data_IF_802776892956
#
_entry.id   IF_802776892956
#
_cell.length_a   1.000
_cell.length_b   1.000
_cell.length_c   1.000
_cell.angle_alpha   90.00
_cell.angle_beta   90.00
_cell.angle_gamma   90.00
#
_symmetry.space_group_name_H-M   'P 1'
#
loop_
_entity.id
_entity.type
_entity.pdbx_description
1 polymer ?
#
# COMPACT_ATOMS: atom_id res chain seq x y z
N UNK A 1 -25.34 46.77 -37.38
CA UNK A 1 -24.48 46.58 -36.51
C UNK A 1 -25.53 45.64 -35.65
N UNK A 2 -25.15 44.21 -36.20
CA UNK A 2 -25.15 43.73 -34.40
C UNK A 2 -24.66 42.07 -34.36
N UNK A 3 -23.91 41.66 -33.55
CA UNK A 3 -23.08 40.27 -34.17
C UNK A 3 -23.74 38.94 -33.79
N UNK A 4 -23.06 38.33 -34.95
CA UNK A 4 -23.42 36.41 -34.99
C UNK A 4 -22.76 35.72 -33.43
N UNK A 5 -24.05 35.03 -32.72
CA UNK A 5 -23.77 34.25 -31.66
C UNK A 5 -23.60 32.98 -32.46
N UNK A 6 -22.14 32.28 -31.76
CA UNK A 6 -21.68 31.22 -32.49
C UNK A 6 -21.56 30.03 -31.43
N UNK A 7 -22.68 29.33 -30.81
CA UNK A 7 -22.32 28.54 -29.92
C UNK A 7 -21.42 27.35 -30.29
N UNK A 8 -20.29 27.62 -29.50
CA UNK A 8 -19.73 26.26 -29.01
C UNK A 8 -19.83 25.19 -28.12
N UNK A 9 -19.78 24.03 -28.61
CA UNK A 9 -20.21 23.25 -27.37
C UNK A 9 -18.78 22.99 -27.10
N UNK A 10 -18.42 23.00 -25.89
CA UNK A 10 -17.33 22.30 -25.33
C UNK A 10 -18.02 21.13 -24.53
N UNK A 11 -17.32 20.09 -25.54
CA UNK A 11 -16.79 18.51 -24.95
C UNK A 11 -16.06 18.68 -23.99
N UNK A 12 -16.41 18.43 -22.85
CA UNK A 12 -15.75 18.35 -21.98
C UNK A 12 -15.10 16.96 -21.43
N UNK A 13 -14.27 16.52 -22.12
CA UNK A 13 -13.60 15.17 -22.14
C UNK A 13 -13.00 14.53 -20.96
N UNK A 14 -14.21 14.43 -19.49
CA UNK A 14 -13.50 14.25 -18.59
C UNK A 14 -12.71 12.66 -19.13
N UNK A 15 -11.67 13.12 -19.16
CA UNK A 15 -10.48 11.79 -18.40
C UNK A 15 -10.73 11.60 -17.12
N UNK A 16 -11.98 9.94 -17.35
CA UNK A 16 -11.57 9.25 -15.67
C UNK A 16 -10.15 8.92 -15.67
N UNK A 17 -9.22 9.38 -15.04
CA UNK A 17 -8.22 8.96 -14.13
C UNK A 17 -8.99 7.55 -13.55
N UNK A 18 -8.42 6.24 -14.09
CA UNK A 18 -8.63 5.20 -13.42
C UNK A 18 -7.97 5.07 -12.07
N UNK A 19 -8.79 4.89 -11.23
CA UNK A 19 -7.67 4.11 -9.80
C UNK A 19 -6.64 3.50 -9.46
N UNK A 20 -5.59 4.09 -9.38
CA UNK A 20 -4.46 2.90 -9.54
C UNK A 20 -4.89 1.69 -8.60
N UNK A 21 -3.86 0.56 -9.78
CA UNK A 21 -4.55 -0.93 -9.77
C UNK A 21 -3.78 -1.33 -8.32
N UNK A 22 -3.04 -0.51 -7.60
CA UNK A 22 -2.56 -1.17 -6.33
C UNK A 22 -3.81 -0.73 -5.36
N UNK A 23 -4.72 0.29 -5.63
CA UNK A 23 -6.02 0.52 -4.66
C UNK A 23 -6.78 -0.82 -4.49
N UNK A 24 -6.85 -1.63 -5.60
CA UNK A 24 -7.59 -2.71 -5.55
C UNK A 24 -6.84 -3.87 -4.84
N UNK A 25 -5.87 -3.80 -4.06
CA UNK A 25 -5.42 -4.25 -3.14
C UNK A 25 -5.60 -3.96 -1.78
N UNK A 26 -5.85 -2.94 -1.55
CA UNK A 26 -5.76 -2.20 -0.20
C UNK A 26 -7.81 -3.19 0.35
N UNK A 27 -7.40 -2.86 1.01
CA UNK A 27 -8.91 -3.75 2.38
C UNK A 27 -9.88 -2.47 1.84
N UNK A 28 -11.23 -2.60 1.65
CA UNK A 28 -12.28 -2.07 2.04
C UNK A 28 -12.70 -1.86 3.46
N UNK A 29 -13.13 -0.57 3.71
CA UNK A 29 -14.03 -0.55 4.82
C UNK A 29 -15.10 -1.84 5.40
N UNK A 30 -15.15 -1.90 6.82
CA UNK A 30 -15.05 -2.96 7.36
C UNK A 30 -14.50 -4.22 7.48
N UNK A 31 -13.57 -4.18 7.31
CA UNK A 31 -11.69 -5.28 6.92
C UNK A 31 -10.73 -4.83 7.38
N UNK A 32 -10.75 -5.68 8.96
CA UNK A 32 -11.56 -6.36 9.87
C UNK A 32 -12.91 -5.60 10.21
N UNK A 33 -13.50 -6.73 10.58
CA UNK A 33 -14.44 -5.82 11.46
C UNK A 33 -15.00 -4.87 12.43
N UNK A 34 -15.41 -3.58 12.36
CA UNK A 34 -15.32 -2.71 13.06
C UNK A 34 -14.00 -1.77 12.78
N UNK A 35 -12.96 -1.90 11.62
CA UNK A 35 -11.87 -1.01 11.20
C UNK A 35 -12.47 -0.27 10.25
N UNK A 36 -12.10 0.85 9.74
CA UNK A 36 -12.37 1.60 8.64
C UNK A 36 -11.35 2.43 8.05
N UNK A 37 -11.28 2.76 6.79
CA UNK A 37 -9.43 4.00 6.24
C UNK A 37 -10.52 5.14 7.03
N UNK A 38 -9.54 5.59 7.46
CA UNK A 38 -8.88 6.98 8.24
C UNK A 38 -8.08 7.96 7.12
N UNK A 39 -8.87 9.00 6.54
CA UNK A 39 -8.56 9.86 5.76
C UNK A 39 -8.61 9.37 4.44
N UNK A 40 -7.71 9.43 3.33
CA UNK A 40 -7.55 9.23 2.00
C UNK A 40 -6.42 8.68 1.67
N UNK A 41 -6.55 8.14 0.87
CA UNK A 41 -5.50 6.63 0.68
C UNK A 41 -4.60 7.51 -0.24
N UNK A 42 -3.31 7.36 -0.07
CA UNK A 42 -2.36 7.96 -1.09
C UNK A 42 -1.65 7.70 -2.22
N UNK A 43 -0.99 8.00 -3.05
CA UNK A 43 -0.51 7.20 -3.77
C UNK A 43 1.08 8.02 -4.11
N UNK A 44 2.11 7.46 -3.91
CA UNK A 44 3.51 8.20 -4.49
C UNK A 44 4.45 7.43 -5.80
N UNK A 45 4.82 7.76 -6.79
CA UNK A 45 5.23 7.61 -7.72
C UNK A 45 6.43 8.49 -7.81
N UNK A 46 7.20 7.59 -8.34
CA UNK A 46 8.99 8.19 -8.66
C UNK A 46 9.44 8.82 -7.56
N UNK A 47 9.99 10.32 -8.19
CA UNK A 47 10.53 10.92 -6.76
C UNK A 47 9.50 11.06 -5.39
N UNK A 48 8.24 10.93 -5.66
CA UNK A 48 7.11 11.33 -4.47
C UNK A 48 7.52 10.47 -3.52
N UNK A 49 8.32 9.67 -3.77
CA UNK A 49 8.31 9.01 -2.22
C UNK A 49 9.60 9.51 -1.19
N UNK A 50 10.15 10.12 -1.91
CA UNK A 50 11.06 11.00 -1.15
C UNK A 50 10.53 12.36 0.15
N UNK A 51 8.99 12.16 -0.57
CA UNK A 51 8.29 13.20 0.33
C UNK A 51 7.59 12.30 1.43
N UNK A 52 7.89 11.06 0.91
CA UNK A 52 6.77 9.93 2.37
C UNK A 52 7.99 9.71 3.12
N UNK A 53 9.22 9.07 2.74
CA UNK A 53 10.07 8.73 3.65
C UNK A 53 11.52 9.12 3.04
N UNK A 54 11.65 10.48 3.74
CA UNK A 54 13.05 10.80 3.23
C UNK A 54 14.14 10.14 3.88
N UNK A 55 15.29 9.71 2.99
CA UNK A 55 16.34 9.40 3.84
C UNK A 55 16.41 7.80 3.13
N UNK A 56 15.31 6.76 3.39
CA UNK A 56 14.85 5.97 3.44
C UNK A 56 14.21 5.45 1.93
N UNK A 57 14.25 6.72 1.15
CA UNK A 57 13.74 6.24 -0.07
C UNK A 57 14.64 5.48 -1.25
N UNK A 58 15.75 6.22 -1.43
CA UNK A 58 17.29 4.94 -1.51
C UNK A 58 17.05 3.94 -1.85
N UNK A 59 16.56 3.04 -0.73
CA UNK A 59 16.89 1.32 -0.90
C UNK A 59 15.64 1.64 -1.99
N UNK A 60 14.45 1.87 -1.93
CA UNK A 60 13.58 1.57 -2.97
C UNK A 60 13.83 2.23 -4.24
N UNK A 61 14.65 3.14 -4.44
CA UNK A 61 14.70 3.99 -5.90
C UNK A 61 15.61 2.63 -6.56
N UNK A 62 16.87 2.41 -5.30
CA UNK A 62 17.97 1.46 -5.71
C UNK A 62 17.46 0.26 -6.66
N UNK A 63 16.41 -0.12 -5.70
CA UNK A 63 16.07 -1.82 -6.28
C UNK A 63 14.90 -1.37 -7.18
N UNK A 64 14.55 -0.24 -7.81
CA UNK A 64 13.62 -0.65 -9.34
C UNK A 64 12.36 -0.12 -8.40
N UNK A 65 11.76 0.85 -7.58
CA UNK A 65 10.74 1.41 -7.00
C UNK A 65 10.37 1.75 -8.39
N UNK A 66 8.33 1.24 -8.29
CA UNK A 66 7.61 2.04 -9.62
C UNK A 66 6.45 3.09 -8.59
N UNK A 67 5.89 2.38 -7.56
CA UNK A 67 4.91 3.66 -6.74
C UNK A 67 4.84 2.55 -5.14
N UNK A 68 3.88 3.41 -5.01
CA UNK A 68 3.23 3.40 -3.13
C UNK A 68 2.29 3.98 -3.26
N UNK A 69 1.48 2.36 -2.65
CA UNK A 69 -0.01 3.41 -1.74
C UNK A 69 0.45 3.17 -0.64
N UNK A 70 -0.45 4.55 -0.20
CA UNK A 70 -0.71 4.21 1.27
C UNK A 70 -2.09 4.58 2.22
N UNK A 71 -2.54 3.82 2.95
CA UNK A 71 -3.96 3.62 3.40
C UNK A 71 -3.93 3.43 5.27
N UNK A 72 -4.45 4.33 5.65
CA UNK A 72 -4.84 4.62 7.26
C UNK A 72 -5.78 3.85 7.74
N UNK A 73 -6.05 2.61 8.48
CA UNK A 73 -7.20 2.59 9.25
C UNK A 73 -7.22 2.36 10.70
N UNK A 74 -8.70 2.95 10.94
CA UNK A 74 -8.89 3.40 12.54
C UNK A 74 -9.86 2.08 12.67
N UNK A 75 -9.93 1.87 14.35
CA UNK A 75 -11.09 1.50 14.96
C UNK A 75 -10.74 1.89 16.28
N UNK A 76 -12.28 2.82 17.16
CA UNK A 76 -12.34 3.18 17.98
C UNK A 76 -11.08 4.40 18.23
N UNK A 77 -9.72 4.16 19.50
CA UNK A 77 -8.48 4.28 19.77
C UNK A 77 -7.46 4.08 18.85
N UNK A 78 -7.40 3.09 18.22
CA UNK A 78 -6.25 2.52 17.58
C UNK A 78 -6.23 2.53 16.05
N UNK A 79 -4.91 3.10 15.51
CA UNK A 79 -5.04 2.47 13.96
C UNK A 79 -3.35 1.74 13.41
N UNK A 80 -3.91 1.13 12.29
CA UNK A 80 -3.16 0.88 11.48
C UNK A 80 -2.78 1.52 9.95
N UNK A 81 -1.39 1.79 9.80
CA UNK A 81 -0.98 1.77 8.48
C UNK A 81 -0.47 0.96 7.83
N UNK A 82 -1.47 0.86 6.20
CA UNK A 82 -0.77 -0.02 5.10
C UNK A 82 0.22 0.14 4.39
N UNK A 83 1.01 -0.06 4.19
CA UNK A 83 2.17 0.53 2.92
C UNK A 83 1.95 -0.66 2.12
N UNK A 84 1.46 -0.66 0.73
CA UNK A 84 2.08 -1.25 -0.74
C UNK A 84 2.61 -0.81 -1.31
N UNK A 85 4.11 -1.47 -1.30
CA UNK A 85 4.94 -1.04 -2.53
C UNK A 85 5.49 -2.10 -3.09
N UNK A 86 5.02 -1.08 -4.64
CA UNK A 86 5.30 -1.98 -5.93
C UNK A 86 6.72 -2.01 -6.91
N UNK A 87 7.59 -3.14 -6.68
CA UNK A 87 8.33 -2.91 -7.35
C UNK A 87 8.58 -3.49 -9.01
N UNK A 88 9.85 -2.94 -9.59
CA UNK A 88 9.57 -3.16 -11.18
C UNK A 88 9.66 -4.54 -11.53
N UNK A 89 10.49 -5.78 -10.37
CA UNK A 89 10.27 -7.10 -10.62
C UNK A 89 10.73 -7.34 -9.02
N UNK A 90 10.28 -8.70 -8.58
CA UNK A 90 10.44 -9.46 -7.60
C UNK A 90 11.80 -9.94 -7.22
N UNK A 91 12.82 -9.22 -7.90
CA UNK A 91 13.89 -9.42 -7.19
C UNK A 91 14.16 -7.81 -6.48
N UNK A 92 13.75 -7.06 -7.12
CA UNK A 92 13.92 -5.73 -6.74
C UNK A 92 12.81 -5.36 -5.12
N UNK A 93 11.77 -6.57 -5.05
CA UNK A 93 11.10 -6.01 -3.88
C UNK A 93 12.02 -7.08 -2.82
N UNK A 94 12.49 -8.40 -3.10
CA UNK A 94 13.29 -9.28 -2.32
C UNK A 94 14.44 -8.45 -1.48
N UNK A 95 14.83 -7.98 -2.72
CA UNK A 95 16.18 -7.11 -1.94
C UNK A 95 15.68 -5.73 -1.09
N UNK A 96 14.28 -5.25 -1.24
CA UNK A 96 14.18 -4.27 -0.03
C UNK A 96 14.03 -5.19 1.11
N UNK A 97 12.56 -6.16 0.98
CA UNK A 97 12.87 -6.61 2.45
C UNK A 97 13.92 -7.40 3.14
N UNK A 98 14.75 -8.24 2.34
CA UNK A 98 15.97 -8.54 3.21
C UNK A 98 16.83 -7.56 3.69
N UNK A 99 16.58 -6.46 3.39
CA UNK A 99 17.91 -5.32 4.08
C UNK A 99 16.34 -4.90 4.91
N UNK A 100 15.35 -4.45 4.98
CA UNK A 100 14.36 -3.79 5.99
C UNK A 100 14.13 -4.99 7.00
N UNK A 101 14.74 -6.65 6.86
CA UNK A 101 14.25 -7.07 7.63
C UNK A 101 15.90 -7.85 8.26
N UNK A 102 17.03 -7.26 8.16
CA UNK A 102 18.34 -7.74 8.58
C UNK A 102 18.06 -8.49 10.04
N UNK A 103 18.66 -9.70 10.17
CA UNK A 103 18.76 -10.06 11.30
C UNK A 103 17.60 -10.10 12.35
N UNK A 104 16.79 -10.42 11.50
CA UNK A 104 14.93 -10.41 11.96
C UNK A 104 14.95 -12.10 11.55
N UNK A 105 14.02 -12.36 12.41
CA UNK A 105 13.35 -14.17 12.53
C UNK A 105 11.97 -14.52 10.96
N UNK A 106 12.66 -14.66 10.25
CA UNK A 106 12.00 -14.45 9.14
C UNK A 106 10.95 -15.96 9.20
N UNK A 107 9.35 -15.80 8.64
CA UNK A 107 8.50 -16.76 8.72
C UNK A 107 7.89 -16.66 7.00
N UNK A 108 6.44 -17.57 7.21
CA UNK A 108 6.09 -18.10 5.83
C UNK A 108 4.66 -18.16 6.16
N UNK A 109 4.10 -17.29 6.88
CA UNK A 109 2.34 -17.06 7.35
C UNK A 109 2.02 -16.05 6.45
N UNK A 110 2.50 -14.90 5.93
CA UNK A 110 1.88 -13.92 4.66
C UNK A 110 3.16 -14.32 4.21
N UNK A 111 2.48 -13.75 2.43
CA UNK A 111 3.36 -13.62 1.43
C UNK A 111 4.11 -14.92 1.39
N UNK A 112 5.65 -15.09 0.43
CA UNK A 112 6.58 -15.78 -0.06
C UNK A 112 7.83 -15.49 1.53
N UNK A 113 7.48 -14.54 1.97
CA UNK A 113 8.62 -14.63 3.29
C UNK A 113 8.11 -13.25 4.26
N UNK A 114 7.61 -13.20 5.57
CA UNK A 114 7.65 -12.20 6.01
C UNK A 114 8.42 -11.98 7.99
N UNK A 115 8.21 -10.94 8.47
CA UNK A 115 8.48 -11.17 9.39
C UNK A 115 7.49 -10.38 10.81
N UNK A 116 6.89 -10.65 11.63
CA UNK A 116 6.13 -9.90 12.29
C UNK A 116 6.97 -9.71 13.74
N UNK A 117 5.87 -9.02 15.09
CA UNK A 117 5.96 -8.59 16.03
C UNK A 117 4.85 -7.69 16.37
N UNK A 118 4.54 -7.70 17.60
CA UNK A 118 3.51 -6.59 18.53
C UNK A 118 3.12 -5.52 17.19
N UNK A 119 3.82 -4.82 16.56
CA UNK A 119 4.05 -3.57 16.18
C UNK A 119 3.81 -3.67 14.63
N UNK A 120 4.31 -4.83 13.86
CA UNK A 120 4.69 -4.71 12.48
C UNK A 120 3.92 -6.11 11.79
N UNK A 121 3.93 -6.02 10.81
CA UNK A 121 3.89 -7.09 9.73
C UNK A 121 5.10 -6.66 8.67
N UNK A 122 6.64 -7.25 8.12
CA UNK A 122 6.55 -7.00 6.71
C UNK A 122 6.38 -8.30 6.07
N UNK A 123 6.01 -8.09 4.97
CA UNK A 123 5.98 -9.09 3.66
C UNK A 123 6.52 -8.84 3.10
N UNK A 124 6.98 -9.76 1.72
CA UNK A 124 6.57 -10.06 0.51
C UNK A 124 6.54 -10.95 -0.49
N UNK A 125 5.70 -10.82 -1.62
CA UNK A 125 5.44 -11.49 -2.40
C UNK A 125 5.47 -11.02 -4.22
N UNK A 126 5.79 -11.73 -4.98
CA UNK A 126 6.46 -11.52 -6.30
C UNK A 126 7.08 -9.67 -6.09
N UNK A 127 6.60 -9.26 -6.27
CA UNK A 127 7.14 -8.01 -7.23
C UNK A 127 6.88 -6.88 -6.10
N UNK A 128 6.27 -7.08 -4.93
CA UNK A 128 5.35 -6.35 -3.91
C UNK A 128 6.19 -6.74 -2.73
N UNK A 129 6.82 -5.60 -1.64
CA UNK A 129 6.83 -5.24 -0.18
C UNK A 129 5.55 -4.34 0.48
N UNK A 130 5.18 -5.38 1.25
CA UNK A 130 4.14 -4.52 2.16
C UNK A 130 4.60 -4.61 3.61
N UNK A 131 4.30 -3.22 4.26
CA UNK A 131 4.63 -2.72 5.11
C UNK A 131 3.17 -2.49 5.97
N UNK A 132 2.65 -2.98 7.19
CA UNK A 132 1.82 -2.71 7.90
C UNK A 132 2.45 -2.58 9.43
N UNK A 133 2.12 -1.31 9.93
CA UNK A 133 2.35 -0.86 11.11
C UNK A 133 1.18 -0.22 12.33
N UNK A 134 1.77 -0.38 13.37
CA UNK A 134 1.00 0.66 14.47
C UNK A 134 1.84 0.68 15.49
N UNK A 135 1.30 1.86 16.31
CA UNK A 135 2.28 2.60 17.51
C UNK A 135 1.27 2.15 18.95
N UNK A 136 0.10 0.72 18.81
CA UNK A 136 -0.05 0.83 19.65
C UNK A 136 0.49 -1.16 19.52
N UNK A 137 0.44 -1.55 21.10
CA UNK A 137 0.41 -3.10 21.30
C UNK A 137 -0.68 -3.54 22.04
N UNK A 138 -1.45 -4.55 21.48
CA UNK A 138 -2.49 -5.66 22.41
C UNK A 138 -3.03 -6.25 21.65
N UNK A 139 -3.68 -7.14 22.00
CA UNK A 139 -4.85 -8.11 20.78
C UNK A 139 -5.16 -7.41 20.00
N UNK A 140 -5.96 -6.14 19.89
CA UNK A 140 -6.99 -5.68 18.62
C UNK A 140 -6.14 -5.12 17.94
N UNK A 141 -4.87 -4.41 18.00
CA UNK A 141 -4.29 -3.94 16.44
C UNK A 141 -3.63 -5.37 15.95
N UNK A 142 -2.92 -6.33 17.03
CA UNK A 142 -2.24 -7.42 16.39
C UNK A 142 -3.41 -7.83 15.62
N UNK A 143 -4.86 -8.03 16.04
CA UNK A 143 -5.92 -9.16 15.40
C UNK A 143 -5.92 -7.84 14.00
N UNK A 144 -5.56 -7.12 14.04
CA UNK A 144 -5.65 -6.08 12.92
C UNK A 144 -4.34 -6.35 12.06
N UNK A 145 -3.30 -6.14 12.50
CA UNK A 145 -2.37 -6.36 11.78
C UNK A 145 -2.53 -7.94 10.49
N UNK A 146 -2.86 -8.47 11.69
CA UNK A 146 -2.53 -10.17 11.04
C UNK A 146 -4.19 -10.35 9.56
N UNK A 147 -4.89 -9.89 10.14
CA UNK A 147 -6.46 -9.60 9.36
C UNK A 147 -6.09 -9.24 8.01
N UNK A 148 -5.76 -7.96 8.02
CA UNK A 148 -5.42 -6.60 6.93
C UNK A 148 -4.28 -7.67 6.00
N UNK A 149 -3.09 -8.34 6.73
CA UNK A 149 -1.74 -9.20 6.11
C UNK A 149 -2.93 -10.32 5.62
N UNK A 150 -3.55 -10.91 6.10
CA UNK A 150 -4.19 -12.13 5.17
C UNK A 150 -4.91 -11.70 3.69
N UNK A 151 -5.45 -10.70 4.09
CA UNK A 151 -6.51 -9.84 3.04
C UNK A 151 -6.17 -9.33 1.67
N UNK A 152 -4.67 -8.51 1.94
CA UNK A 152 -3.45 -8.68 1.15
C UNK A 152 -2.94 -9.50 0.32
N UNK A 153 -2.76 -10.29 1.31
CA UNK A 153 -2.00 -11.44 0.51
C UNK A 153 -2.74 -12.47 -0.70
N UNK A 154 -4.01 -12.54 -0.17
CA UNK A 154 -4.94 -13.27 -0.54
C UNK A 154 -5.34 -12.45 -2.06
N UNK A 155 -5.40 -11.46 -2.02
CA UNK A 155 -5.33 -10.58 -3.43
C UNK A 155 -4.46 -10.73 -4.51
N UNK A 156 -3.12 -10.65 -3.76
CA UNK A 156 -2.14 -10.46 -4.50
C UNK A 156 -2.11 -12.13 -4.94
N UNK A 157 -2.41 -13.45 -4.55
CA UNK A 157 -2.15 -14.44 -5.03
C UNK A 157 -3.17 -14.82 -6.14
N UNK A 158 -4.15 -14.45 -6.30
CA UNK A 158 -5.43 -14.55 -7.29
C UNK A 158 -4.80 -14.52 -8.67
N UNK A 159 -4.70 -16.16 -9.18
CA UNK A 159 -3.72 -15.42 -10.81
C UNK A 159 -5.20 -15.45 -11.60
N UNK A 160 -5.97 -15.00 -11.41
CA UNK A 160 -6.88 -14.27 -12.20
C UNK A 160 -7.19 -12.80 -12.28
N UNK A 161 -6.18 -12.26 -12.07
CA UNK A 161 -6.03 -10.67 -11.92
C UNK A 161 -4.37 -10.57 -13.06
#
# INVERSE_FOLDING_TARGET
>A
MLMSLRSIWAVALFLAAGADPLFNLMPSDGVPPGWQRSGKERLFIGAALYRHINGGAELYHQNGFDRLAVQDFAKADHEVRVEIYKMNDPAGANAVFAETTAGMAVQTLFGQACVLDDYQILFQRGAYFVSLTTYESGAEPSAALAALAAKIDAAMSDPGR
#
